data_IF_172221871875
#
_entry.id   IF_172221871875
#
_cell.length_a   1.000
_cell.length_b   1.000
_cell.length_c   1.000
_cell.angle_alpha   90.00
_cell.angle_beta   90.00
_cell.angle_gamma   90.00
#
_symmetry.space_group_name_H-M   'P 1'
#
loop_
_entity.id
_entity.type
_entity.pdbx_description
1 polymer ?
#
# COMPACT_ATOMS: atom_id res chain seq x y z
N UNK A 1 -21.45 19.06 6.10
CA UNK A 1 -20.08 19.42 5.70
C UNK A 1 -19.91 20.90 6.29
N UNK A 2 -18.21 21.10 6.81
CA UNK A 2 -17.55 22.20 7.66
C UNK A 2 -16.18 22.29 7.23
N UNK A 3 -16.20 22.62 5.58
CA UNK A 3 -14.84 22.66 5.19
C UNK A 3 -14.57 23.13 3.88
N UNK A 4 -14.03 24.53 3.67
CA UNK A 4 -14.21 25.17 2.67
C UNK A 4 -13.12 24.22 1.05
N UNK A 5 -12.52 23.26 1.58
CA UNK A 5 -11.76 22.52 0.44
C UNK A 5 -12.97 22.25 -0.19
N UNK A 6 -13.80 21.40 0.11
CA UNK A 6 -15.36 21.19 -1.17
C UNK A 6 -15.95 22.15 -1.92
N UNK A 7 -15.46 23.82 -1.88
CA UNK A 7 -16.08 24.44 -2.55
C UNK A 7 -14.76 24.53 -3.57
N UNK A 8 -13.59 23.86 -3.39
CA UNK A 8 -12.42 23.78 -4.39
C UNK A 8 -12.62 22.57 -5.24
N UNK A 9 -12.62 21.27 -4.79
CA UNK A 9 -13.03 20.09 -5.05
C UNK A 9 -14.13 19.65 -4.46
N UNK A 10 -14.94 19.22 -5.79
CA UNK A 10 -16.21 18.25 -5.40
C UNK A 10 -16.13 17.02 -5.57
N UNK A 11 -16.66 16.62 -4.21
CA UNK A 11 -16.22 14.95 -3.82
C UNK A 11 -16.53 13.71 -4.99
N UNK A 12 -15.13 13.24 -4.79
CA UNK A 12 -15.70 12.11 -5.96
C UNK A 12 -16.21 10.75 -5.57
N UNK A 13 -17.16 10.02 -5.77
CA UNK A 13 -17.64 9.22 -5.22
C UNK A 13 -16.71 7.65 -4.98
N UNK A 14 -16.61 7.15 -3.67
CA UNK A 14 -15.29 5.89 -3.53
C UNK A 14 -15.23 5.28 -2.20
N UNK A 15 -14.96 4.28 -1.96
CA UNK A 15 -14.20 3.93 -1.15
C UNK A 15 -13.06 4.02 0.04
N UNK A 16 -12.98 5.29 -0.04
CA UNK A 16 -11.62 5.43 0.36
C UNK A 16 -12.19 6.57 1.63
N UNK A 17 -11.89 6.05 3.01
CA UNK A 17 -11.92 7.48 4.35
C UNK A 17 -10.78 7.83 4.36
N UNK A 18 -10.73 8.78 5.46
CA UNK A 18 -9.67 10.01 6.04
C UNK A 18 -10.19 10.23 7.57
N UNK A 19 -9.15 9.55 8.14
CA UNK A 19 -9.50 10.00 9.90
C UNK A 19 -8.21 10.65 9.97
N UNK A 20 -8.20 11.97 10.67
CA UNK A 20 -7.26 13.05 10.42
C UNK A 20 -7.13 14.20 11.75
N UNK A 21 -6.00 13.78 12.91
CA UNK A 21 -6.79 14.69 13.96
C UNK A 21 -6.07 16.03 13.74
N UNK A 22 -5.40 16.50 12.17
CA UNK A 22 -5.11 17.63 11.96
C UNK A 22 -5.86 18.18 10.40
N UNK A 23 -6.72 18.74 11.10
CA UNK A 23 -7.69 19.48 10.19
C UNK A 23 -7.67 20.17 8.63
N UNK A 24 -6.12 20.90 8.97
CA UNK A 24 -5.81 21.37 7.54
C UNK A 24 -4.99 20.23 6.89
N UNK A 25 -4.23 19.33 7.66
CA UNK A 25 -2.95 17.78 7.16
C UNK A 25 -4.54 16.54 6.18
N UNK A 26 -5.37 16.91 7.28
CA UNK A 26 -6.94 16.18 6.31
C UNK A 26 -7.39 16.55 4.84
N UNK A 27 -7.24 18.03 5.32
CA UNK A 27 -7.37 19.03 3.68
C UNK A 27 -6.53 18.46 2.50
N UNK A 28 -5.17 18.91 3.44
CA UNK A 28 -3.85 18.62 2.19
C UNK A 28 -4.38 16.96 1.60
N UNK A 29 -4.42 16.09 2.29
CA UNK A 29 -4.57 14.58 1.91
C UNK A 29 -6.01 14.59 0.96
N UNK A 30 -7.15 15.04 1.12
CA UNK A 30 -8.51 15.06 0.41
C UNK A 30 -8.29 15.96 -1.18
N UNK A 31 -7.37 16.89 -0.73
CA UNK A 31 -6.77 17.76 -1.86
C UNK A 31 -6.23 16.96 -3.02
N UNK A 32 -4.92 16.33 -2.08
CA UNK A 32 -4.14 15.44 -3.25
C UNK A 32 -4.92 14.50 -3.64
N UNK A 33 -5.70 13.68 -3.04
CA UNK A 33 -6.26 12.40 -3.57
C UNK A 33 -7.35 12.64 -4.40
N UNK A 34 -7.84 13.67 -4.53
CA UNK A 34 -9.09 14.25 -5.44
C UNK A 34 -8.27 14.58 -6.95
N UNK A 35 -6.93 14.84 -6.97
CA UNK A 35 -6.04 15.65 -7.56
C UNK A 35 -5.74 14.30 -8.10
N UNK A 36 -5.60 13.28 -7.94
CA UNK A 36 -5.24 11.89 -8.74
C UNK A 36 -6.79 10.54 -9.16
N UNK A 37 -7.71 11.25 -9.00
CA UNK A 37 -8.84 10.59 -9.10
C UNK A 37 -9.47 9.63 -7.82
N UNK A 38 -9.09 9.84 -6.75
CA UNK A 38 -9.04 8.90 -5.39
C UNK A 38 -11.03 9.13 -5.07
N UNK A 39 -11.61 8.22 -5.22
CA UNK A 39 -13.02 9.34 -4.51
C UNK A 39 -12.63 8.49 -2.94
N UNK A 40 -13.17 9.57 -2.35
CA UNK A 40 -13.14 9.98 -0.70
C UNK A 40 -14.70 9.66 -0.31
N UNK A 41 -15.15 8.46 0.76
CA UNK A 41 -16.43 8.77 0.91
C UNK A 41 -16.64 9.12 2.19
N UNK A 42 -15.62 9.33 3.10
CA UNK A 42 -15.43 9.80 4.38
C UNK A 42 -14.32 10.89 4.69
N UNK A 43 -14.62 11.55 5.08
CA UNK A 43 -13.23 12.93 5.94
C UNK A 43 -13.59 13.41 7.36
N UNK A 44 -13.27 12.31 8.31
CA UNK A 44 -13.89 12.82 9.75
C UNK A 44 -11.76 13.07 10.25
N UNK A 45 -12.17 14.47 10.86
CA UNK A 45 -11.48 15.41 11.41
C UNK A 45 -11.64 15.77 13.26
N UNK A 46 -11.02 14.54 13.59
CA UNK A 46 -10.83 14.69 15.08
C UNK A 46 -10.18 15.99 16.47
N UNK A 47 -9.46 16.75 15.11
CA UNK A 47 -8.51 18.15 16.21
C UNK A 47 -8.45 17.20 17.57
N UNK A 48 -8.32 18.13 18.37
CA UNK A 48 -7.89 17.67 19.90
C UNK A 48 -8.26 16.82 21.05
N UNK A 49 -9.51 16.17 19.87
CA UNK A 49 -10.08 15.15 20.83
C UNK A 49 -10.98 15.35 22.08
N UNK A 50 -11.88 16.14 22.11
CA UNK A 50 -12.41 16.79 22.80
C UNK A 50 -13.64 15.59 23.41
N UNK A 51 -14.00 15.22 21.84
CA UNK A 51 -15.24 13.89 22.31
C UNK A 51 -14.60 12.47 21.64
N UNK A 52 -14.99 13.06 20.29
CA UNK A 52 -14.00 11.81 19.23
C UNK A 52 -12.81 11.85 19.10
N UNK A 53 -12.39 10.80 19.78
CA UNK A 53 -11.09 10.10 19.45
C UNK A 53 -10.59 10.02 17.95
N UNK A 54 -9.40 9.85 17.13
CA UNK A 54 -9.04 9.58 16.11
C UNK A 54 -9.33 7.29 15.94
N UNK A 55 -8.81 6.74 17.05
CA UNK A 55 -9.38 5.45 17.01
C UNK A 55 -10.87 5.13 16.83
N UNK A 56 -11.56 5.81 17.49
CA UNK A 56 -12.87 5.70 17.33
C UNK A 56 -13.58 6.16 16.26
N UNK A 57 -12.78 7.23 15.47
CA UNK A 57 -13.79 7.56 13.97
C UNK A 57 -13.17 6.09 13.20
N UNK A 58 -11.51 5.90 13.45
CA UNK A 58 -11.11 4.64 12.48
C UNK A 58 -11.83 3.75 12.94
N UNK A 59 -12.68 2.83 13.91
CA UNK A 59 -13.48 2.15 14.21
C UNK A 59 -14.81 1.96 13.86
N UNK A 60 -15.34 3.59 13.79
CA UNK A 60 -16.27 3.63 12.96
C UNK A 60 -16.24 3.52 11.60
N UNK A 61 -14.99 4.03 10.65
CA UNK A 61 -15.01 3.65 9.42
C UNK A 61 -14.36 1.98 9.24
N UNK A 62 -14.09 1.45 10.31
CA UNK A 62 -14.02 -0.49 10.09
C UNK A 62 -15.51 -1.14 9.83
N UNK A 63 -16.35 -0.67 10.49
CA UNK A 63 -17.59 -1.38 10.36
C UNK A 63 -18.41 -0.97 9.33
N UNK A 64 -18.21 0.45 8.89
CA UNK A 64 -18.97 1.17 7.45
C UNK A 64 -18.93 0.22 6.34
N UNK A 65 -20.09 -0.56 5.82
CA UNK A 65 -19.95 -1.05 4.37
C UNK A 65 -19.31 -0.70 3.06
N UNK A 66 -19.53 1.05 3.59
CA UNK A 66 -19.39 1.78 2.10
C UNK A 66 -17.52 1.87 2.19
N UNK A 67 -17.03 2.01 3.46
CA UNK A 67 -15.66 2.28 3.70
C UNK A 67 -14.92 1.36 3.18
N UNK A 68 -13.81 0.79 2.08
CA UNK A 68 -13.03 -0.57 1.80
C UNK A 68 -11.35 0.00 2.06
N UNK A 69 -11.19 1.54 2.18
CA UNK A 69 -9.77 1.52 3.04
C UNK A 69 -9.66 2.96 3.63
N UNK A 70 -8.78 2.45 4.47
CA UNK A 70 -8.91 3.78 5.45
C UNK A 70 -7.78 4.65 5.81
N UNK A 71 -7.31 5.93 5.10
CA UNK A 71 -6.13 7.00 5.56
C UNK A 71 -6.26 7.09 6.99
N UNK A 72 -5.11 7.49 7.62
CA UNK A 72 -5.15 8.02 8.93
C UNK A 72 -3.82 8.63 8.77
N UNK A 73 -4.18 9.50 9.72
CA UNK A 73 -3.29 10.67 10.05
C UNK A 73 -3.34 10.86 11.75
N UNK A 74 -2.09 10.69 12.57
CA UNK A 74 -1.95 10.46 13.73
C UNK A 74 -0.96 10.95 13.94
N UNK A 75 -1.00 12.03 15.05
CA UNK A 75 -0.36 12.68 16.14
C UNK A 75 -0.14 12.09 17.38
N UNK A 76 -1.00 12.05 17.62
CA UNK A 76 -1.03 10.77 19.47
C UNK A 76 -2.24 9.71 19.98
N UNK A 77 -2.18 8.89 20.31
CA UNK A 77 -3.16 8.44 20.73
C UNK A 77 -3.25 8.32 22.86
N UNK A 78 -5.01 8.33 22.90
CA UNK A 78 -4.74 8.43 24.27
C UNK A 78 -5.12 7.31 24.87
N UNK A 79 -6.20 6.68 23.87
CA UNK A 79 -6.68 4.89 24.48
C UNK A 79 -5.58 4.24 23.38
N UNK A 80 -4.49 3.28 24.13
CA UNK A 80 -4.44 2.60 22.72
C UNK A 80 -5.09 0.92 22.92
N UNK A 81 -6.21 1.11 23.99
CA UNK A 81 -6.70 -0.43 23.77
C UNK A 81 -8.21 -0.23 22.92
N UNK A 82 -8.30 1.33 22.41
CA UNK A 82 -9.30 1.49 21.69
C UNK A 82 -8.73 1.14 20.35
N UNK A 83 -7.83 2.07 20.24
CA UNK A 83 -6.53 1.82 18.87
C UNK A 83 -6.46 1.21 18.35
N UNK A 84 -5.76 -0.40 19.46
CA UNK A 84 -5.82 -1.81 18.40
C UNK A 84 -6.76 -1.83 18.59
N UNK A 85 -8.29 -2.03 19.57
CA UNK A 85 -9.38 -2.34 18.77
C UNK A 85 -10.15 -2.41 17.54
N UNK A 86 -9.35 -0.89 17.56
CA UNK A 86 -10.05 -0.49 15.75
C UNK A 86 -9.22 -1.46 14.92
N UNK A 87 -7.84 -1.23 14.61
CA UNK A 87 -6.88 -1.63 13.98
C UNK A 87 -7.26 -3.41 13.87
N UNK A 88 -7.50 -4.10 14.77
CA UNK A 88 -8.28 -5.49 14.45
C UNK A 88 -9.59 -5.61 13.97
N UNK A 89 -10.35 -4.61 14.42
CA UNK A 89 -11.28 -4.27 13.50
C UNK A 89 -11.44 -4.00 12.20
N UNK A 90 -10.90 -3.59 11.66
CA UNK A 90 -10.55 -3.19 10.59
C UNK A 90 -9.83 -4.76 9.72
N UNK A 91 -8.86 -4.82 10.61
CA UNK A 91 -8.25 -6.43 9.76
C UNK A 91 -8.89 -7.09 9.75
N UNK A 92 -10.21 -7.76 10.65
CA UNK A 92 -11.08 -8.81 10.50
C UNK A 92 -12.17 -8.27 9.29
N UNK A 93 -12.41 -6.80 9.12
CA UNK A 93 -13.22 -6.77 8.17
C UNK A 93 -12.26 -6.55 6.63
N UNK A 94 -11.37 -7.32 6.63
CA UNK A 94 -10.37 -7.53 5.31
C UNK A 94 -9.84 -5.54 5.03
N UNK A 95 -10.52 -4.69 5.82
CA UNK A 95 -9.94 -3.22 5.33
C UNK A 95 -8.70 -3.13 5.53
N UNK A 96 -7.72 -2.46 4.50
CA UNK A 96 -6.87 -1.97 4.84
C UNK A 96 -6.69 -0.48 5.32
N UNK A 97 -5.80 0.00 7.19
CA UNK A 97 -5.30 0.84 7.26
C UNK A 97 -4.06 1.39 7.14
N UNK A 98 -4.06 2.86 6.14
CA UNK A 98 -2.75 2.96 5.52
C UNK A 98 -3.14 4.44 6.69
N UNK A 99 -1.56 4.51 7.62
CA UNK A 99 -1.19 5.11 8.65
C UNK A 99 -0.33 5.93 8.40
N UNK A 100 0.18 7.54 9.08
CA UNK A 100 1.19 8.38 9.23
C UNK A 100 0.86 8.33 10.55
N UNK A 101 1.84 8.25 11.21
CA UNK A 101 2.06 8.56 12.80
C UNK A 101 3.21 9.50 12.18
N UNK A 102 3.05 10.44 13.32
CA UNK A 102 3.99 11.99 12.97
C UNK A 102 4.38 12.10 14.39
N UNK A 103 5.83 12.67 14.81
CA UNK A 103 6.29 13.07 16.08
C UNK A 103 7.31 11.98 16.14
N UNK A 104 7.96 11.70 14.97
CA UNK A 104 8.88 10.23 15.27
C UNK A 104 10.23 10.89 15.86
N UNK A 105 10.59 11.88 15.49
CA UNK A 105 12.49 12.65 15.70
C UNK A 105 11.57 13.35 17.25
N UNK A 106 13.05 13.08 17.97
CA UNK A 106 12.92 14.37 19.04
C UNK A 106 12.32 15.89 18.35
N UNK A 107 12.77 16.13 17.66
CA UNK A 107 12.24 17.61 16.81
C UNK A 107 11.31 17.65 16.60
N UNK A 108 10.76 16.45 15.70
CA UNK A 108 8.77 16.03 15.64
C UNK A 108 8.15 15.98 16.68
N UNK A 109 8.81 15.28 17.80
CA UNK A 109 8.04 15.25 18.95
C UNK A 109 7.64 16.49 19.90
N UNK A 110 8.98 17.47 19.60
CA UNK A 110 8.73 18.62 20.31
C UNK A 110 8.09 19.64 19.70
N UNK A 111 7.59 19.70 18.43
CA UNK A 111 6.98 20.23 17.59
C UNK A 111 5.19 19.76 17.95
N UNK A 112 5.27 18.44 17.96
CA UNK A 112 4.02 17.55 18.38
C UNK A 112 3.09 18.11 19.71
N UNK A 113 4.02 18.18 21.06
CA UNK A 113 4.20 18.43 22.17
C UNK A 113 3.39 19.61 22.14
N UNK A 114 4.12 20.81 21.40
CA UNK A 114 4.18 21.75 21.69
C UNK A 114 2.49 22.39 21.19
N UNK A 115 2.09 21.73 19.83
CA UNK A 115 0.81 22.34 19.21
C UNK A 115 -0.48 21.52 19.96
N UNK A 116 -0.62 20.21 20.19
CA UNK A 116 -1.47 19.58 21.07
C UNK A 116 -1.50 19.15 22.25
N UNK A 117 -0.21 19.76 22.52
CA UNK A 117 -0.59 19.59 24.34
C UNK A 117 -0.42 18.03 24.67
N UNK A 118 -0.15 17.29 24.19
CA UNK A 118 -0.21 15.55 23.83
C UNK A 118 1.41 14.90 24.29
N UNK A 119 1.58 13.59 24.93
CA UNK A 119 3.33 13.26 24.97
C UNK A 119 3.09 12.63 23.36
N UNK A 120 3.84 12.58 22.78
CA UNK A 120 4.60 12.08 21.85
C UNK A 120 4.50 10.49 22.17
N UNK A 121 5.15 10.09 22.65
CA UNK A 121 5.28 8.45 23.06
C UNK A 121 6.49 8.00 22.48
N UNK A 122 7.06 6.97 22.56
CA UNK A 122 8.14 6.16 21.90
C UNK A 122 7.58 5.68 20.24
N UNK A 123 8.15 6.30 19.43
CA UNK A 123 7.96 6.04 18.08
C UNK A 123 8.60 4.35 17.71
N UNK A 124 9.59 3.57 18.11
CA UNK A 124 9.34 2.15 18.06
C UNK A 124 8.03 1.35 18.24
N UNK A 125 7.41 2.09 19.69
CA UNK A 125 6.16 0.93 20.01
C UNK A 125 5.01 1.83 19.07
N UNK A 126 5.10 2.95 18.74
CA UNK A 126 4.24 2.93 17.63
C UNK A 126 4.25 1.87 16.02
N UNK A 127 5.71 1.69 16.08
CA UNK A 127 5.51 1.08 14.96
C UNK A 127 5.09 -0.48 15.19
N UNK A 128 5.62 -0.91 16.27
CA UNK A 128 5.31 -2.21 16.60
C UNK A 128 3.79 -2.58 16.61
N UNK A 129 3.63 -1.69 17.45
CA UNK A 129 1.78 -2.05 17.84
C UNK A 129 1.08 -1.68 16.20
N UNK A 130 0.95 -0.99 15.15
CA UNK A 130 1.09 -0.79 14.24
C UNK A 130 1.08 -1.88 13.39
N UNK A 131 2.38 -2.38 13.19
CA UNK A 131 2.63 -3.79 12.22
C UNK A 131 1.67 -4.93 13.01
N UNK A 132 2.12 -5.05 14.34
CA UNK A 132 0.89 -6.45 14.77
C UNK A 132 -0.15 -6.43 14.74
N UNK A 133 -0.96 -5.31 14.76
CA UNK A 133 -2.56 -4.99 14.85
C UNK A 133 -2.67 -5.09 13.06
N UNK A 134 -1.93 -5.28 12.16
CA UNK A 134 -2.03 -5.36 10.82
C UNK A 134 -2.95 -3.91 9.86
N UNK A 135 -2.29 -2.60 10.72
CA UNK A 135 -1.91 -1.56 9.70
C UNK A 135 -0.88 -1.29 8.63
N UNK A 136 -0.95 -0.54 7.78
CA UNK A 136 0.46 -0.31 7.31
C UNK A 136 1.32 1.17 7.39
N UNK A 137 2.42 1.48 8.33
CA UNK A 137 2.73 2.92 8.37
C UNK A 137 3.55 3.47 7.49
N UNK A 138 2.86 4.31 6.44
CA UNK A 138 3.54 5.39 5.69
C UNK A 138 4.55 5.83 6.24
N UNK A 139 5.06 6.87 5.72
CA UNK A 139 6.14 8.21 5.35
C UNK A 139 6.23 9.21 5.05
N UNK A 140 5.14 9.27 4.42
CA UNK A 140 5.08 10.20 3.29
C UNK A 140 3.12 10.51 2.92
N UNK A 141 2.84 11.39 2.19
CA UNK A 141 1.29 11.27 1.73
C UNK A 141 1.41 11.06 0.09
N UNK A 142 2.58 11.05 -0.57
CA UNK A 142 3.30 10.09 -1.82
C UNK A 142 2.47 8.89 -1.46
N UNK A 143 3.52 8.13 -0.90
CA UNK A 143 3.30 6.61 -0.17
C UNK A 143 1.66 6.37 0.12
N UNK A 144 1.18 7.54 1.07
CA UNK A 144 0.16 6.98 1.93
C UNK A 144 -1.02 6.79 0.79
N UNK A 145 -1.05 7.89 -0.55
CA UNK A 145 -1.89 7.81 -1.59
C UNK A 145 -1.66 7.04 -2.25
N UNK A 146 -0.30 6.47 -3.17
CA UNK A 146 0.41 5.17 -3.63
C UNK A 146 -0.66 3.80 -3.44
N UNK A 147 -0.03 3.66 -1.71
CA UNK A 147 -0.84 2.89 -1.62
C UNK A 147 -2.52 2.43 -1.23
N UNK A 148 -2.73 3.84 -1.19
CA UNK A 148 -4.46 3.67 -1.24
C UNK A 148 -4.93 3.49 -2.83
N UNK A 149 -4.21 4.12 -3.73
CA UNK A 149 -4.53 3.87 -5.10
C UNK A 149 -4.61 2.37 -5.20
N UNK A 150 -3.60 1.66 -4.74
CA UNK A 150 -3.16 0.17 -5.18
C UNK A 150 -4.01 -0.54 -4.37
N UNK A 151 -5.01 -0.32 -3.13
CA UNK A 151 -5.64 -0.82 -2.77
C UNK A 151 -7.15 -1.28 -3.37
N UNK A 152 -7.72 -0.05 -4.69
CA UNK A 152 -8.85 0.09 -5.87
C UNK A 152 -9.19 -2.03 -6.11
N UNK A 153 -8.53 -2.20 -6.61
CA UNK A 153 -8.84 -3.74 -7.03
C UNK A 153 -9.07 -5.15 -5.77
N UNK A 154 -8.97 -4.42 -4.33
CA UNK A 154 -9.11 -5.20 -3.48
C UNK A 154 -9.05 -6.68 -3.38
N UNK A 155 -7.53 -6.71 -4.07
CA UNK A 155 -7.02 -8.03 -4.34
C UNK A 155 -5.38 -7.92 -3.34
N UNK A 156 -5.43 -8.68 -2.71
CA UNK A 156 -4.56 -8.51 -1.24
C UNK A 156 -3.67 -10.02 -1.61
N UNK A 157 -2.63 -10.17 -2.52
CA UNK A 157 -1.77 -11.18 -1.96
C UNK A 157 -1.25 -11.61 -0.98
N UNK A 158 -1.02 -13.05 -0.38
CA UNK A 158 -0.64 -13.50 1.18
C UNK A 158 0.62 -14.11 1.37
N UNK A 159 1.41 -13.97 0.04
CA UNK A 159 2.91 -14.30 -0.23
C UNK A 159 3.62 -12.96 -0.26
N UNK A 160 4.73 -13.52 -0.46
CA UNK A 160 5.68 -12.52 -0.64
C UNK A 160 6.48 -12.72 -1.89
N UNK A 161 6.47 -13.26 -2.32
CA UNK A 161 7.23 -13.55 -3.85
C UNK A 161 6.31 -12.79 -5.25
N UNK A 162 7.48 -12.05 -5.28
CA UNK A 162 7.43 -10.53 -6.60
C UNK A 162 7.88 -11.29 -7.39
N UNK A 163 7.26 -11.18 -8.51
CA UNK A 163 7.72 -10.89 -9.89
C UNK A 163 8.20 -10.01 -11.02
N UNK A 164 9.05 -9.52 -11.31
CA UNK A 164 9.27 -8.37 -11.98
C UNK A 164 9.39 -8.93 -13.55
N UNK A 165 8.97 -7.77 -14.49
CA UNK A 165 8.91 -8.38 -15.95
C UNK A 165 9.31 -6.89 -16.44
N UNK A 166 10.25 -6.66 -17.24
CA UNK A 166 10.70 -5.65 -17.74
C UNK A 166 11.21 -5.37 -19.25
N UNK A 167 11.51 -4.44 -19.75
CA UNK A 167 12.01 -4.42 -20.96
C UNK A 167 13.18 -3.34 -20.67
N UNK A 168 13.90 -3.31 -19.45
CA UNK A 168 15.09 -2.99 -19.21
C UNK A 168 16.00 -3.24 -18.08
N UNK A 169 16.93 -3.99 -18.10
CA UNK A 169 17.66 -4.29 -17.26
C UNK A 169 17.89 -3.47 -16.27
N UNK A 170 18.32 -2.59 -16.60
CA UNK A 170 18.55 -1.26 -15.30
C UNK A 170 17.13 -0.95 -13.98
N UNK A 171 16.10 -0.93 -14.71
CA UNK A 171 14.85 -0.55 -13.94
C UNK A 171 14.12 -2.37 -13.25
N UNK A 172 14.85 -3.34 -14.10
CA UNK A 172 15.04 -4.67 -12.80
C UNK A 172 15.65 -5.07 -11.83
N UNK A 173 17.08 -4.08 -12.20
CA UNK A 173 17.86 -4.02 -10.47
C UNK A 173 17.56 -3.31 -9.68
N UNK A 174 17.07 -2.04 -9.98
CA UNK A 174 16.53 -1.09 -9.19
C UNK A 174 15.12 -1.72 -8.37
N UNK A 175 14.12 -2.15 -9.49
CA UNK A 175 12.91 -3.14 -8.51
C UNK A 175 13.40 -3.79 -7.54
N UNK A 176 14.37 -4.72 -8.17
CA UNK A 176 14.56 -6.17 -7.01
C UNK A 176 15.37 -5.07 -5.85
N UNK A 177 16.62 -4.03 -5.74
CA UNK A 177 16.85 -3.36 -4.47
C UNK A 177 16.00 -2.74 -3.78
N UNK A 178 14.68 -1.81 -4.53
CA UNK A 178 13.47 -1.96 -3.62
C UNK A 178 12.70 -2.94 -2.53
N UNK A 179 12.53 -4.24 -3.28
CA UNK A 179 11.66 -5.30 -3.01
C UNK A 179 12.55 -5.87 -2.15
N UNK A 180 14.15 -5.82 -1.87
CA UNK A 180 14.46 -6.45 -0.78
C UNK A 180 14.79 -4.97 0.09
N UNK A 181 14.23 -3.95 -0.09
CA UNK A 181 14.85 -3.24 1.17
C UNK A 181 12.85 -3.04 2.17
N UNK A 182 11.68 -3.57 1.29
CA UNK A 182 10.46 -4.12 1.83
C UNK A 182 10.22 -5.46 1.93
N UNK A 183 11.53 -6.15 2.09
CA UNK A 183 10.98 -7.51 2.42
C UNK A 183 10.53 -8.46 1.75
N UNK A 184 10.33 -7.98 0.45
CA UNK A 184 9.97 -9.07 -0.61
C UNK A 184 10.96 -9.97 -1.21
N UNK A 185 10.42 -11.04 -1.97
CA UNK A 185 11.68 -12.23 -2.14
C UNK A 185 10.98 -12.09 -3.71
N UNK A 186 12.21 -11.55 -4.43
CA UNK A 186 12.15 -11.78 -6.15
C UNK A 186 13.30 -13.06 -6.05
N UNK A 187 12.58 -14.36 -6.06
CA UNK A 187 13.39 -15.27 -6.48
C UNK A 187 13.35 -15.77 -7.98
N UNK A 188 14.56 -16.66 -8.47
CA UNK A 188 14.79 -17.02 -9.51
C UNK A 188 13.44 -17.94 -10.05
N UNK A 189 12.67 -17.84 -11.55
CA UNK A 189 11.81 -19.11 -11.95
C UNK A 189 12.50 -20.25 -11.74
N UNK A 190 11.71 -21.23 -11.78
CA UNK A 190 12.42 -23.12 -11.99
C UNK A 190 13.21 -23.25 -13.49
N UNK A 191 14.08 -23.42 -13.41
CA UNK A 191 15.09 -23.60 -14.20
C UNK A 191 14.50 -24.31 -16.11
N UNK A 192 13.65 -25.15 -15.35
CA UNK A 192 12.76 -25.83 -16.83
C UNK A 192 12.09 -24.62 -17.51
N UNK A 193 11.61 -23.37 -16.76
CA UNK A 193 10.72 -22.66 -17.15
C UNK A 193 11.72 -21.93 -18.09
N UNK A 194 12.91 -21.19 -17.24
CA UNK A 194 13.84 -20.17 -17.85
C UNK A 194 14.69 -20.75 -18.82
N UNK A 195 14.63 -22.22 -19.31
CA UNK A 195 15.15 -22.45 -20.86
C UNK A 195 13.89 -22.87 -21.39
N UNK A 196 12.80 -23.11 -21.37
CA UNK A 196 11.41 -23.05 -22.53
C UNK A 196 11.42 -21.41 -22.89
N UNK A 197 11.94 -20.22 -21.84
CA UNK A 197 11.46 -18.93 -22.00
C UNK A 197 12.75 -18.78 -22.90
N UNK A 198 13.88 -19.21 -23.08
CA UNK A 198 15.40 -18.62 -23.60
C UNK A 198 14.79 -19.65 -24.99
N UNK A 199 14.45 -20.45 -25.64
CA UNK A 199 13.60 -21.45 -26.66
C UNK A 199 13.03 -20.16 -27.66
N UNK A 200 12.33 -19.37 -26.77
CA UNK A 200 11.63 -18.63 -27.63
C UNK A 200 12.04 -17.28 -28.02
N UNK A 201 12.64 -16.57 -26.82
CA UNK A 201 13.77 -15.02 -27.18
C UNK A 201 14.91 -15.57 -26.27
N UNK A 202 16.05 -16.18 -26.95
CA UNK A 202 17.44 -16.50 -26.42
C UNK A 202 18.22 -15.50 -26.04
N UNK A 203 18.23 -14.24 -26.04
CA UNK A 203 18.53 -13.38 -25.75
C UNK A 203 17.98 -12.91 -24.38
N UNK A 204 16.99 -13.21 -23.67
CA UNK A 204 15.91 -12.70 -22.67
C UNK A 204 16.73 -13.41 -21.44
N UNK A 205 17.22 -12.75 -20.16
CA UNK A 205 17.74 -12.60 -18.78
C UNK A 205 16.30 -13.61 -18.40
N UNK A 206 15.41 -15.08 -18.10
CA UNK A 206 14.28 -14.93 -17.60
C UNK A 206 14.37 -15.69 -15.90
N UNK A 207 15.39 -15.12 -15.31
CA UNK A 207 15.85 -15.59 -14.46
C UNK A 207 14.73 -14.79 -13.20
N UNK A 208 14.31 -13.44 -13.13
CA UNK A 208 13.87 -12.74 -12.27
C UNK A 208 14.30 -11.63 -11.07
N UNK A 209 14.90 -10.74 -11.98
CA UNK A 209 13.78 -9.70 -13.04
C UNK A 209 13.86 -10.41 -14.50
N UNK A 210 12.86 -10.75 -15.01
CA UNK A 210 12.88 -11.08 -15.91
C UNK A 210 13.03 -9.60 -17.02
N UNK A 211 14.11 -9.81 -17.85
CA UNK A 211 14.15 -9.14 -18.92
C UNK A 211 13.69 -9.61 -20.37
N UNK A 212 12.95 -8.83 -20.85
CA UNK A 212 12.25 -9.64 -22.13
C UNK A 212 13.36 -8.95 -23.21
N UNK A 213 13.79 -7.81 -23.11
CA UNK A 213 14.72 -7.16 -24.22
C UNK A 213 13.82 -6.56 -25.29
N UNK A 214 14.79 -6.18 -25.94
CA UNK A 214 14.46 -4.92 -27.49
C UNK A 214 13.08 -6.05 -28.18
N UNK A 215 12.94 -7.16 -28.38
CA UNK A 215 12.08 -8.10 -28.76
C UNK A 215 10.73 -7.88 -28.87
N UNK A 216 10.53 -7.19 -27.28
CA UNK A 216 8.95 -6.71 -27.22
C UNK A 216 8.74 -6.13 -28.19
N UNK A 217 9.33 -4.81 -28.89
CA UNK A 217 9.14 -4.04 -29.85
C UNK A 217 8.50 -4.85 -31.01
N UNK A 218 9.51 -6.12 -31.20
CA UNK A 218 8.83 -6.33 -32.71
C UNK A 218 7.52 -7.84 -32.21
N UNK A 219 6.84 -8.51 -30.96
CA UNK A 219 6.60 -8.95 -30.35
C UNK A 219 5.66 -8.91 -29.44
N UNK A 220 5.00 -8.41 -29.51
CA UNK A 220 4.11 -7.76 -27.96
C UNK A 220 3.39 -9.58 -27.34
N UNK A 221 3.50 -10.32 -28.12
CA UNK A 221 3.12 -11.93 -27.97
C UNK A 221 3.90 -12.47 -26.51
N UNK A 222 5.14 -11.62 -26.69
CA UNK A 222 5.97 -12.18 -25.74
C UNK A 222 5.17 -11.78 -24.31
N UNK A 223 4.75 -10.54 -23.90
CA UNK A 223 3.93 -10.22 -22.92
C UNK A 223 2.96 -11.18 -22.41
N UNK A 224 1.79 -11.77 -22.94
CA UNK A 224 1.69 -12.79 -21.83
C UNK A 224 2.16 -14.16 -21.96
N UNK A 225 2.83 -14.60 -23.06
CA UNK A 225 4.10 -15.78 -22.72
C UNK A 225 4.91 -15.79 -21.42
N UNK A 226 5.23 -14.56 -21.38
CA UNK A 226 6.46 -14.65 -19.81
C UNK A 226 5.57 -14.59 -18.93
N UNK A 227 4.55 -13.64 -18.66
CA UNK A 227 3.50 -13.48 -17.62
C UNK A 227 3.18 -14.78 -17.05
N UNK A 228 2.48 -15.42 -18.22
CA UNK A 228 1.64 -16.68 -17.76
C UNK A 228 2.84 -17.56 -17.70
N UNK A 229 3.95 -17.89 -18.09
CA UNK A 229 5.22 -18.49 -17.51
C UNK A 229 5.44 -18.31 -16.03
N UNK A 230 5.37 -16.94 -15.84
CA UNK A 230 5.80 -16.28 -14.33
C UNK A 230 4.96 -16.59 -13.75
N UNK A 231 3.65 -16.71 -13.89
CA UNK A 231 2.25 -16.27 -12.90
C UNK A 231 1.87 -18.58 -12.55
N UNK A 232 2.39 -19.18 -13.80
CA UNK A 232 1.58 -20.75 -13.42
C UNK A 232 3.13 -21.12 -12.96
N UNK A 233 4.23 -21.00 -13.26
CA UNK A 233 5.43 -21.53 -13.08
C UNK A 233 6.50 -21.03 -12.31
N UNK A 234 6.88 -19.58 -11.94
CA UNK A 234 7.16 -19.03 -11.16
C UNK A 234 6.84 -19.36 -9.71
N UNK A 235 5.69 -18.90 -9.09
CA UNK A 235 4.93 -19.03 -7.63
C UNK A 235 4.79 -17.55 -7.26
N UNK A 236 4.69 -16.71 -8.03
CA UNK A 236 4.58 -15.10 -7.22
C UNK A 236 3.36 -14.99 -7.53
N UNK A 237 3.41 -14.23 -5.87
CA UNK A 237 2.44 -13.76 -5.70
C UNK A 237 1.81 -12.78 -6.41
N UNK A 238 2.28 -11.61 -6.90
CA UNK A 238 2.23 -10.47 -7.81
C UNK A 238 3.06 -10.53 -8.77
N UNK A 239 3.00 -9.52 -9.70
CA UNK A 239 4.07 -8.86 -10.55
C UNK A 239 3.83 -7.28 -10.80
N UNK A 240 4.80 -6.77 -11.36
CA UNK A 240 5.00 -5.51 -11.99
C UNK A 240 5.97 -5.46 -12.95
N UNK A 241 5.56 -4.86 -14.27
CA UNK A 241 5.77 -4.69 -15.24
C UNK A 241 5.91 -3.59 -15.61
N UNK A 242 7.69 -3.08 -16.04
CA UNK A 242 8.01 -2.34 -16.31
C UNK A 242 8.29 -1.87 -17.58
N UNK A 243 7.62 -0.75 -18.10
CA UNK A 243 7.50 -0.48 -19.69
C UNK A 243 7.79 0.92 -20.20
N UNK A 244 8.47 1.62 -18.58
CA UNK A 244 9.14 2.45 -19.27
C UNK A 244 7.84 4.24 -19.80
N UNK A 245 7.81 4.27 -21.17
CA UNK A 245 7.14 5.41 -22.01
C UNK A 245 6.69 4.55 -23.00
N UNK A 246 6.34 3.29 -22.81
CA UNK A 246 5.98 2.53 -24.14
C UNK A 246 4.71 2.80 -24.29
N UNK A 247 3.87 2.74 -23.13
CA UNK A 247 2.43 2.28 -23.25
C UNK A 247 1.78 4.19 -23.83
N UNK A 248 2.58 5.20 -23.28
CA UNK A 248 1.84 6.38 -24.01
C UNK A 248 2.77 6.54 -25.74
N UNK A 249 2.87 5.47 -26.25
CA UNK A 249 3.28 5.80 -27.94
C UNK A 249 2.18 4.84 -28.51
N UNK A 250 1.31 5.65 -29.41
CA UNK A 250 0.25 5.38 -29.82
C UNK A 250 0.26 4.18 -30.62
N UNK A 251 1.21 4.16 -30.76
CA UNK A 251 1.72 2.71 -32.22
C UNK A 251 1.61 1.33 -30.81
N UNK A 252 1.88 1.56 -29.50
CA UNK A 252 1.68 0.16 -28.18
C UNK A 252 0.41 0.34 -26.93
N UNK A 253 -0.08 2.04 -27.21
CA UNK A 253 -1.44 1.96 -25.79
C UNK A 253 -1.97 0.73 -26.40
N UNK A 254 -2.71 0.80 -27.61
CA UNK A 254 -3.51 -0.49 -27.62
C UNK A 254 -3.05 -1.77 -27.51
N UNK A 255 -2.35 -2.18 -28.81
CA UNK A 255 -1.82 -3.43 -28.07
C UNK A 255 -0.79 -4.15 -26.80
N UNK A 256 -0.38 -3.16 -26.23
CA UNK A 256 -0.06 -3.40 -24.75
C UNK A 256 -0.97 -3.73 -24.06
N UNK A 257 -1.70 -3.13 -24.14
CA UNK A 257 -2.82 -3.53 -23.23
C UNK A 257 -3.63 -4.37 -23.79
N UNK A 258 -4.21 -4.72 -24.82
CA UNK A 258 -4.46 -6.08 -25.18
C UNK A 258 -3.82 -7.85 -24.74
N UNK A 259 -2.41 -6.98 -24.98
CA UNK A 259 -1.50 -7.94 -24.13
C UNK A 259 -1.28 -9.11 -22.85
N UNK A 260 -1.47 -7.27 -21.94
CA UNK A 260 -1.64 -7.77 -20.50
C UNK A 260 -3.39 -8.31 -20.20
N UNK A 261 -4.02 -7.85 -20.80
CA UNK A 261 -5.70 -8.60 -20.99
C UNK A 261 -5.59 -9.86 -21.01
N UNK A 262 -4.57 -9.98 -22.10
CA UNK A 262 -4.41 -11.66 -22.45
C UNK A 262 -3.93 -12.43 -21.24
N UNK A 263 -2.82 -11.57 -20.82
CA UNK A 263 -1.80 -12.10 -19.97
C UNK A 263 -2.76 -12.04 -18.53
N UNK A 264 -3.79 -11.79 -18.45
CA UNK A 264 -4.23 -11.94 -17.05
C UNK A 264 -5.74 -12.24 -16.87
N UNK A 265 -6.45 -12.97 -18.07
CA UNK A 265 -7.59 -13.68 -18.40
C UNK A 265 -7.68 -14.51 -17.22
N UNK A 266 -6.25 -15.73 -17.17
CA UNK A 266 -7.29 -16.52 -16.19
C UNK A 266 -6.27 -16.43 -14.51
N UNK A 267 -6.19 -15.05 -14.58
CA UNK A 267 -5.13 -14.68 -13.08
C UNK A 267 -6.41 -14.03 -12.21
N UNK A 268 -7.64 -13.66 -12.34
CA UNK A 268 -8.22 -12.58 -11.70
C UNK A 268 -8.13 -12.38 -9.92
N UNK A 269 -7.41 -13.50 -9.63
CA UNK A 269 -6.68 -13.39 -8.16
C UNK A 269 -5.47 -12.82 -7.63
N UNK A 270 -4.35 -12.11 -9.06
CA UNK A 270 -3.41 -11.74 -8.53
C UNK A 270 -3.46 -10.28 -9.17
N UNK A 271 -2.88 -9.41 -8.76
CA UNK A 271 -2.17 -8.31 -8.99
C UNK A 271 -1.21 -7.92 -10.14
N UNK A 272 -1.38 -7.20 -10.66
CA UNK A 272 -0.63 -6.78 -11.51
C UNK A 272 -0.25 -5.15 -11.94
N UNK A 273 0.94 -4.36 -11.25
CA UNK A 273 1.35 -3.12 -11.20
C UNK A 273 1.77 -3.01 -12.68
N UNK A 274 1.68 -2.09 -13.56
CA UNK A 274 2.23 -1.60 -15.07
C UNK A 274 2.79 -0.37 -14.31
N UNK A 275 4.44 -0.35 -14.39
CA UNK A 275 5.02 0.53 -14.01
C UNK A 275 5.35 1.60 -15.03
N UNK A 276 4.84 2.67 -15.45
CA UNK A 276 4.99 3.12 -16.99
C UNK A 276 4.66 4.72 -16.88
N UNK A 277 5.27 5.31 -17.73
CA UNK A 277 5.15 6.78 -18.08
C UNK A 277 4.33 6.96 -18.76
N UNK A 278 3.38 7.63 -18.88
CA UNK A 278 2.10 7.82 -20.12
C UNK A 278 1.43 9.30 -19.75
N UNK A 279 0.52 10.09 -20.67
CA UNK A 279 -0.73 11.31 -20.54
C UNK A 279 -1.33 10.27 -19.49
N UNK A 280 -2.25 10.66 -19.21
CA UNK A 280 -3.26 11.32 -18.14
C UNK A 280 -4.32 10.05 -18.78
N UNK A 281 -4.80 9.91 -19.94
CA UNK A 281 -6.06 9.51 -20.53
C UNK A 281 -5.22 8.34 -20.60
N UNK A 282 -4.31 7.89 -21.15
CA UNK A 282 -3.83 6.32 -21.20
C UNK A 282 -3.78 6.12 -19.60
N UNK A 283 -3.72 6.73 -18.35
CA UNK A 283 -3.60 5.90 -17.46
C UNK A 283 -4.88 5.23 -16.99
N UNK A 284 -5.83 6.56 -17.87
CA UNK A 284 -7.49 6.03 -16.78
C UNK A 284 -7.54 5.06 -18.28
N UNK A 285 -7.28 4.84 -19.15
CA UNK A 285 -7.41 3.83 -20.15
C UNK A 285 -7.18 2.33 -19.95
N UNK A 286 -6.07 2.09 -19.25
CA UNK A 286 -5.50 0.98 -18.46
C UNK A 286 -6.39 0.64 -17.05
N UNK A 287 -6.50 1.78 -16.24
CA UNK A 287 -7.47 2.01 -15.44
C UNK A 287 -8.68 1.36 -14.96
N UNK A 288 -9.28 1.82 -16.53
CA UNK A 288 -11.00 1.30 -16.58
C UNK A 288 -11.18 -0.58 -17.22
N UNK A 289 -9.72 -0.93 -17.73
CA UNK A 289 -9.35 -2.51 -17.46
C UNK A 289 -9.00 -2.68 -16.45
N UNK A 290 -9.48 -2.51 -15.38
CA UNK A 290 -8.72 -2.91 -13.65
C UNK A 290 -7.36 -3.00 -13.34
N UNK A 291 -6.11 -2.20 -14.57
CA UNK A 291 -5.31 -2.24 -14.37
C UNK A 291 -4.53 -1.39 -13.70
N UNK A 292 -3.40 -1.47 -12.30
CA UNK A 292 -2.70 -0.77 -11.85
C UNK A 292 -1.79 -0.04 -12.88
N UNK A 293 -1.59 1.33 -12.68
CA UNK A 293 -0.45 2.01 -13.00
C UNK A 293 0.08 2.94 -11.87
N UNK A 294 1.77 2.57 -12.23
CA UNK A 294 2.59 3.72 -10.97
C UNK A 294 3.80 3.73 -11.51
N UNK A 295 4.11 5.59 -12.02
CA UNK A 295 5.00 6.10 -12.55
C UNK A 295 6.41 5.66 -12.21
N UNK A 296 6.61 5.66 -10.96
CA UNK A 296 7.48 5.35 -10.25
C UNK A 296 7.99 3.57 -9.86
N UNK A 297 9.15 3.07 -10.48
CA UNK A 297 9.70 1.71 -10.33
C UNK A 297 9.61 1.42 -8.42
N UNK A 298 10.71 2.13 -7.92
CA UNK A 298 10.22 2.20 -6.60
C UNK A 298 9.14 2.02 -5.45
N UNK A 299 8.27 3.27 -6.40
CA UNK A 299 6.96 3.79 -5.36
C UNK A 299 5.82 2.13 -5.90
N UNK A 300 5.89 1.62 -7.03
CA UNK A 300 5.41 0.51 -7.59
C UNK A 300 5.51 -0.90 -6.57
N UNK A 301 6.83 -1.23 -6.04
CA UNK A 301 7.06 -2.28 -5.58
C UNK A 301 7.30 -1.63 -4.10
N UNK A 302 6.51 -0.25 -3.46
CA UNK A 302 6.21 -0.40 -1.70
C UNK A 302 4.63 -0.26 -1.74
N UNK A 303 4.21 -0.28 -3.08
CA UNK A 303 3.01 -0.38 -3.50
C UNK A 303 2.09 -1.65 -3.21
N UNK A 304 3.03 -2.62 -4.15
CA UNK A 304 2.67 -4.20 -3.83
C UNK A 304 3.38 -4.76 -2.84
N UNK A 305 4.18 -4.29 -1.38
CA UNK A 305 4.78 -4.79 -0.38
C UNK A 305 3.72 -4.21 0.29
N UNK A 306 2.67 -3.50 0.45
CA UNK A 306 1.97 -2.89 1.08
C UNK A 306 0.24 -3.87 0.90
N UNK A 307 0.36 -4.20 -0.11
CA UNK A 307 -0.83 -5.25 -0.81
C UNK A 307 -0.78 -6.94 -0.26
N UNK A 308 0.51 -6.89 -0.28
CA UNK A 308 1.26 -8.45 0.34
C UNK A 308 1.32 -8.12 1.62
N UNK A 309 1.44 -7.42 2.56
CA UNK A 309 1.03 -7.31 3.58
C UNK A 309 0.11 -7.27 4.59
N UNK A 310 -1.19 -6.68 3.36
CA UNK A 310 -2.48 -6.93 4.03
C UNK A 310 -2.89 -8.54 3.59
N UNK A 311 -2.60 -8.94 2.66
CA UNK A 311 -3.54 -9.76 2.51
C UNK A 311 -2.75 -11.01 3.52
N UNK A 312 -0.89 -10.75 3.59
CA UNK A 312 -0.67 -11.73 4.78
C UNK A 312 -1.74 -11.77 6.27
N UNK A 313 -1.57 -10.20 6.51
CA UNK A 313 -2.52 -9.54 7.85
C UNK A 313 -3.87 -10.10 7.84
N UNK A 314 -4.71 -9.98 6.54
CA UNK A 314 -6.05 -10.26 6.67
C UNK A 314 -6.48 -11.82 6.30
N UNK A 315 -4.88 -13.21 5.65
CA UNK A 315 -5.45 -14.19 6.09
C UNK A 315 -4.29 -15.12 7.46
N UNK A 316 -3.78 -14.20 8.07
CA UNK A 316 -3.62 -14.57 9.69
C UNK A 316 -4.58 -15.05 10.48
N UNK A 317 -4.91 -15.71 10.86
CA UNK A 317 -6.12 -16.24 12.01
C UNK A 317 -5.08 -16.25 13.31
N UNK A 318 -4.73 -14.63 13.43
CA UNK A 318 -4.39 -14.35 15.02
C UNK A 318 -5.95 -14.65 15.91
N UNK A 319 -5.60 -15.93 16.69
CA UNK A 319 -6.72 -16.17 17.61
C UNK A 319 -6.19 -14.67 18.45
N UNK A 320 -7.86 -14.49 18.77
CA UNK A 320 -7.68 -13.09 19.91
C UNK A 320 -6.38 -13.15 20.72
N UNK A 321 -5.40 -12.32 20.74
CA UNK A 321 -4.42 -12.22 21.53
C UNK A 321 -5.45 -11.96 22.95
N UNK A 322 -5.49 -12.76 24.12
CA UNK A 322 -6.10 -12.76 24.87
C UNK A 322 -5.36 -11.78 25.75
N UNK A 323 -6.18 -10.46 25.88
CA UNK A 323 -5.47 -9.30 26.81
C UNK A 323 -4.88 -9.55 27.63
N UNK A 324 -3.57 -9.63 27.69
CA UNK A 324 -2.97 -9.64 29.19
C UNK A 324 -3.06 -8.77 29.89
N UNK A 325 -4.15 -9.46 31.01
CA UNK A 325 -4.19 -8.75 32.45
C UNK A 325 -3.21 -8.11 32.76
N UNK A 326 -2.71 -7.27 32.53
CA UNK A 326 -1.73 -6.39 33.52
C UNK A 326 -2.15 -6.12 34.42
N UNK A 327 -1.90 -7.24 35.33
CA UNK A 327 -2.06 -7.15 37.01
C UNK A 327 -1.29 -5.89 37.20
N UNK A 328 -2.21 -4.50 38.03
CA UNK A 328 -2.55 -3.56 38.20
C UNK A 328 -1.14 -3.58 39.46
N UNK A 329 0.38 -3.15 38.94
CA UNK A 329 1.39 -3.15 40.16
C UNK A 329 0.74 -2.52 41.14
N UNK A 330 1.01 -2.93 42.16
CA UNK A 330 0.37 -2.14 43.70
C UNK A 330 1.55 -1.20 43.83
N UNK A 331 1.55 0.24 42.99
CA UNK A 331 3.09 0.87 43.15
C UNK A 331 2.76 1.61 44.55
N UNK A 332 3.17 1.92 45.27
CA UNK A 332 2.79 2.64 46.88
C UNK A 332 3.26 3.81 46.23
N UNK A 333 2.37 4.50 47.22
CA UNK A 333 1.88 6.20 47.02
C UNK A 333 3.43 7.21 47.03
N UNK A 334 4.36 6.22 47.05
CA UNK A 334 5.76 6.97 47.51
C UNK A 334 6.60 7.10 46.70
N UNK A 335 7.99 8.11 46.58
CA UNK A 335 8.48 7.72 45.40
C UNK A 335 9.68 6.40 45.84
N UNK A 336 9.55 5.63 44.43
CA UNK A 336 10.83 4.51 44.77
C UNK A 336 11.83 4.95 44.66
N UNK A 337 12.81 4.05 45.53
CA UNK A 337 14.46 4.02 44.66
C UNK A 337 14.87 3.62 43.72
N UNK A 338 15.81 3.08 43.19
CA UNK A 338 16.27 2.69 41.90
C UNK A 338 16.32 1.55 41.79
N UNK A 339 16.45 0.32 43.25
CA UNK A 339 15.92 -0.43 43.64
C UNK A 339 14.77 -1.40 44.12
N UNK A 340 13.40 -0.69 43.83
CA UNK A 340 12.19 -0.74 44.39
C UNK A 340 11.65 -0.94 42.91
N UNK A 341 12.03 -0.03 41.91
CA UNK A 341 11.26 0.05 40.50
C UNK A 341 11.34 -1.12 39.28
#
# INVERSE_FOLDING_TARGET
TFTSAIDRAAPIPGGIAIASQSGAYGSHIYMVSHQRGLGINYWITTGNEADISVSEAIQFLAEDEKVHTIMAYVESVKDGKMFTKALDTARQEKKPVILMKVGRSDVGAAAANSHTASLAGEDAIYSEVIRAHGAYRVRSTEEMLDVAYATKPRIYPSGKNLGIVTISGGGGVLMADAAYDEGLNVKPMPKEAQQNLKKIVPFASPMNPVDVTAQFFNDLSLVPTFTDVMLSKGGYDGIIGFWTSVPGSSKFTQPLLDALKTAMKEYSDKIFINCMVAPNEIYKKYENEGFLCIEDPTRAVVSMAALMHFGSEFNNNVDKVESLEIKKLNIPKRKLNEFEA
#
